data_IF_074995696913
#
_entry.id   IF_074995696913
#
_cell.length_a   1.000
_cell.length_b   1.000
_cell.length_c   1.000
_cell.angle_alpha   90.00
_cell.angle_beta   90.00
_cell.angle_gamma   90.00
#
_symmetry.space_group_name_H-M   'P 1'
#
loop_
_entity.id
_entity.type
_entity.pdbx_description
1 polymer ?
#
# COMPACT_ATOMS: atom_id res chain seq x y z
N UNK A 1 31.65 27.80 -26.77
CA UNK A 1 29.70 28.22 -26.96
C UNK A 1 28.56 27.64 -26.79
N UNK A 2 28.90 26.63 -28.18
CA UNK A 2 28.18 25.30 -28.42
C UNK A 2 27.73 24.89 -26.74
N UNK A 3 29.10 23.92 -26.48
CA UNK A 3 28.73 22.79 -25.65
C UNK A 3 27.90 23.63 -24.17
N UNK A 4 28.26 24.86 -23.50
CA UNK A 4 27.95 25.62 -22.29
C UNK A 4 26.45 25.47 -23.06
N UNK A 5 26.21 26.46 -24.43
CA UNK A 5 24.64 25.99 -24.30
C UNK A 5 23.67 24.29 -24.54
N UNK A 6 24.01 23.58 -24.72
CA UNK A 6 23.96 22.19 -24.52
C UNK A 6 23.49 21.89 -23.20
N UNK A 7 24.66 22.13 -22.05
CA UNK A 7 24.80 22.12 -20.94
C UNK A 7 23.76 22.49 -19.99
N UNK A 8 23.09 23.74 -20.49
CA UNK A 8 21.92 24.71 -20.11
C UNK A 8 20.78 23.82 -20.14
N UNK A 9 20.55 23.27 -21.49
CA UNK A 9 19.48 22.60 -21.90
C UNK A 9 18.83 21.30 -21.21
N UNK A 10 20.07 20.56 -21.21
CA UNK A 10 20.39 19.24 -20.09
C UNK A 10 20.11 19.85 -18.63
N UNK A 11 20.87 20.82 -17.98
CA UNK A 11 19.97 21.44 -16.55
C UNK A 11 18.76 21.64 -16.49
N UNK A 12 17.86 22.04 -17.74
CA UNK A 12 16.49 22.65 -17.58
C UNK A 12 15.53 21.55 -17.56
N UNK A 13 15.61 20.02 -18.27
CA UNK A 13 15.48 18.98 -18.28
C UNK A 13 15.06 18.43 -16.95
N UNK A 14 16.16 18.41 -16.13
CA UNK A 14 15.95 17.87 -14.88
C UNK A 14 15.29 18.43 -13.54
N UNK A 15 14.72 19.69 -13.76
CA UNK A 15 14.35 20.82 -12.97
C UNK A 15 12.45 20.33 -12.86
N UNK A 16 11.55 20.00 -14.31
CA UNK A 16 10.69 19.11 -14.41
C UNK A 16 10.11 17.92 -14.13
N UNK A 17 11.02 16.70 -13.45
CA UNK A 17 10.94 15.93 -12.86
C UNK A 17 10.04 15.79 -11.62
N UNK A 18 9.35 16.34 -11.27
CA UNK A 18 9.03 16.29 -9.44
C UNK A 18 8.36 17.79 -9.73
N UNK A 19 7.15 17.50 -9.85
CA UNK A 19 5.61 18.20 -9.56
C UNK A 19 5.05 18.15 -8.32
N UNK A 20 5.66 18.77 -7.05
CA UNK A 20 5.12 18.94 -5.93
C UNK A 20 5.94 19.96 -5.50
N UNK A 21 5.84 20.96 -5.56
CA UNK A 21 6.58 22.02 -5.63
C UNK A 21 6.67 22.38 -3.52
N UNK A 22 6.24 21.88 -2.98
CA UNK A 22 6.53 22.16 -1.35
C UNK A 22 5.76 21.11 -0.47
N UNK A 23 5.19 20.35 -0.96
CA UNK A 23 4.61 19.58 0.06
C UNK A 23 5.54 18.25 0.67
N UNK A 24 5.08 17.12 1.36
CA UNK A 24 5.68 16.24 2.06
C UNK A 24 5.31 15.00 0.91
N UNK A 25 5.94 14.11 -0.07
CA UNK A 25 5.59 13.00 -0.44
C UNK A 25 4.48 11.86 -0.02
N UNK A 26 3.59 11.98 -0.72
CA UNK A 26 2.28 11.44 -0.10
C UNK A 26 3.05 9.88 -0.45
N UNK A 27 2.68 9.09 0.19
CA UNK A 27 2.96 7.59 0.38
C UNK A 27 2.67 6.83 0.88
N UNK A 28 2.66 5.42 0.04
CA UNK A 28 1.50 4.47 0.39
C UNK A 28 2.48 3.81 1.02
N UNK A 29 2.40 2.86 2.42
CA UNK A 29 3.09 1.75 2.61
C UNK A 29 2.21 0.14 3.08
N UNK A 30 3.23 -0.62 2.57
CA UNK A 30 3.10 -2.12 2.74
C UNK A 30 3.70 -2.23 3.80
N UNK A 31 2.45 -3.15 5.19
CA UNK A 31 3.79 -3.65 5.90
C UNK A 31 3.79 -5.68 5.95
N UNK A 32 3.93 -6.21 4.88
CA UNK A 32 4.17 -7.89 5.22
C UNK A 32 4.47 -8.19 6.33
N UNK A 33 3.66 -9.06 7.32
CA UNK A 33 3.68 -9.81 8.40
C UNK A 33 3.12 -11.07 8.37
N UNK A 34 4.21 -12.08 8.96
CA UNK A 34 4.02 -13.26 8.88
C UNK A 34 2.82 -13.54 10.31
N UNK A 35 1.25 -14.36 9.87
CA UNK A 35 0.62 -14.88 11.15
C UNK A 35 1.19 -16.37 11.49
N UNK A 36 0.92 -16.71 10.43
CA UNK A 36 1.39 -18.52 10.86
C UNK A 36 3.03 -18.70 9.98
N UNK A 37 2.81 -20.16 9.88
CA UNK A 37 3.40 -20.71 8.45
C UNK A 37 2.88 -20.80 7.28
N UNK A 38 1.55 -20.79 7.74
CA UNK A 38 0.56 -20.86 5.99
C UNK A 38 -0.33 -19.70 5.81
N UNK A 39 0.06 -18.44 6.66
CA UNK A 39 -0.81 -17.24 6.63
C UNK A 39 -0.12 -15.84 6.74
N UNK A 40 -0.61 -14.99 5.65
CA UNK A 40 0.50 -13.68 6.15
C UNK A 40 -0.67 -12.61 5.74
N UNK A 41 -0.48 -11.76 6.51
CA UNK A 41 -0.92 -9.65 5.95
C UNK A 41 -0.04 -9.10 5.71
N UNK A 42 -0.78 -8.48 4.85
CA UNK A 42 -0.06 -7.06 4.78
C UNK A 42 -1.29 -5.63 4.89
N UNK A 43 -0.66 -4.96 5.63
CA UNK A 43 -1.36 -3.71 6.60
C UNK A 43 -1.26 -2.61 5.37
N UNK A 44 -1.69 -2.14 4.79
CA UNK A 44 -1.91 -0.88 3.47
C UNK A 44 -2.00 0.09 4.57
N UNK A 45 -0.84 1.34 4.73
CA UNK A 45 -1.24 2.63 5.22
C UNK A 45 -1.44 3.63 4.46
N UNK A 46 -1.43 4.87 4.12
CA UNK A 46 -1.23 6.02 3.78
C UNK A 46 -0.59 7.23 4.26
N UNK A 47 -0.13 7.97 4.18
CA UNK A 47 0.49 9.33 4.42
C UNK A 47 -0.07 9.94 3.06
N UNK A 48 -0.86 11.27 3.77
CA UNK A 48 -0.90 12.40 2.77
C UNK A 48 -0.10 13.54 3.29
N UNK A 49 -0.33 14.67 2.43
CA UNK A 49 -0.15 16.31 3.36
C UNK A 49 -1.35 16.82 2.39
N UNK A 50 -2.08 16.92 1.38
CA UNK A 50 -3.17 17.23 0.78
C UNK A 50 -4.23 16.38 0.85
N UNK A 51 -5.47 17.08 0.77
CA UNK A 51 -6.91 16.14 0.64
C UNK A 51 -7.17 15.43 -0.32
N UNK A 52 -7.76 14.21 -0.24
CA UNK A 52 -7.51 13.11 -0.88
C UNK A 52 -9.15 12.57 -1.12
N UNK A 53 -9.62 12.86 -2.44
CA UNK A 53 -10.86 11.95 -2.88
C UNK A 53 -11.16 10.44 -2.82
N UNK A 54 -10.20 10.61 -3.57
CA UNK A 54 -10.21 8.69 -4.09
C UNK A 54 -8.85 8.41 -3.50
N UNK A 55 -8.41 7.13 -4.10
CA UNK A 55 -7.45 6.14 -3.61
C UNK A 55 -7.47 4.92 -4.51
N UNK A 56 -6.66 4.66 -5.61
CA UNK A 56 -6.15 3.48 -6.26
C UNK A 56 -5.18 2.81 -5.57
N UNK A 57 -4.78 2.10 -5.15
CA UNK A 57 -3.63 0.79 -4.97
C UNK A 57 -3.84 -0.44 -5.45
N UNK A 58 -3.33 -0.74 -6.67
CA UNK A 58 -2.91 -2.18 -7.23
C UNK A 58 -1.69 -2.80 -6.61
N UNK A 59 -2.02 -4.43 -6.19
CA UNK A 59 -1.01 -4.95 -5.06
C UNK A 59 -0.96 -6.33 -5.82
N UNK A 60 0.21 -6.73 -6.15
CA UNK A 60 0.77 -7.80 -6.45
C UNK A 60 1.95 -8.58 -5.55
N UNK A 61 1.39 -9.53 -5.11
CA UNK A 61 1.69 -10.72 -4.02
C UNK A 61 2.72 -11.95 -4.60
N UNK A 62 3.73 -12.18 -4.31
CA UNK A 62 4.97 -13.29 -4.47
C UNK A 62 5.93 -13.86 -3.48
N UNK A 63 4.89 -15.44 -3.57
CA UNK A 63 5.92 -16.48 -2.39
C UNK A 63 6.77 -17.19 -3.17
N UNK A 64 7.29 -17.07 -3.85
CA UNK A 64 8.39 -17.98 -4.65
C UNK A 64 7.71 -18.59 -5.76
N UNK A 65 7.80 -19.83 -5.55
CA UNK A 65 7.37 -20.95 -5.66
C UNK A 65 5.61 -21.32 -5.22
N UNK A 66 5.09 -20.81 -4.35
CA UNK A 66 4.49 -21.06 -3.36
C UNK A 66 3.02 -20.05 -4.12
N UNK A 67 1.80 -20.61 -4.80
CA UNK A 67 0.51 -20.22 -5.57
C UNK A 67 0.10 -19.71 -3.83
N UNK A 68 -0.04 -18.09 -3.63
CA UNK A 68 -1.13 -17.92 -2.36
C UNK A 68 -2.72 -16.93 -3.40
N UNK A 69 -3.43 -17.06 -2.45
CA UNK A 69 -3.90 -16.05 -2.71
C UNK A 69 -4.73 -15.23 -1.34
N UNK A 70 -5.48 -13.71 -1.51
CA UNK A 70 -5.63 -13.01 -0.80
C UNK A 70 -7.44 -13.28 -0.83
N UNK A 71 -7.25 -14.00 0.84
CA UNK A 71 -9.09 -14.80 1.24
C UNK A 71 -9.61 -13.50 1.86
N UNK A 72 -9.28 -12.32 2.20
CA UNK A 72 -9.87 -11.36 2.91
C UNK A 72 -9.06 -9.78 3.09
N UNK A 73 -9.67 -8.87 2.38
CA UNK A 73 -9.69 -7.44 2.69
C UNK A 73 -10.54 -6.76 3.67
N UNK A 74 -10.10 -6.26 5.37
CA UNK A 74 -10.65 -5.37 5.92
C UNK A 74 -9.83 -4.48 5.91
N UNK A 75 -11.60 -3.87 5.76
CA UNK A 75 -11.18 -1.75 5.49
C UNK A 75 -11.34 -1.42 7.49
N UNK A 76 -10.67 -1.37 8.03
CA UNK A 76 -11.37 -1.24 9.48
C UNK A 76 -9.97 -0.56 10.06
N UNK A 77 -10.69 0.93 10.68
CA UNK A 77 -9.58 1.43 11.85
C UNK A 77 -8.76 2.71 10.52
N UNK A 78 -8.26 3.90 11.17
CA UNK A 78 -7.67 5.03 10.13
C UNK A 78 -8.42 5.75 9.54
N UNK A 79 -7.52 5.89 8.44
CA UNK A 79 -8.58 6.56 7.05
C UNK A 79 -10.10 6.08 6.32
N UNK A 80 -9.36 5.15 6.41
CA UNK A 80 -10.16 3.86 5.54
C UNK A 80 -11.68 4.64 6.15
N UNK A 81 -12.26 4.78 7.42
CA UNK A 81 -12.90 5.10 8.05
C UNK A 81 -14.33 5.93 7.12
N UNK A 82 -13.53 7.28 6.53
CA UNK A 82 -13.72 7.99 6.10
C UNK A 82 -14.31 8.26 5.00
N UNK A 83 -13.82 6.80 3.72
CA UNK A 83 -14.51 6.58 2.93
C UNK A 83 -15.53 5.95 2.14
N UNK A 84 -16.81 6.87 1.62
CA UNK A 84 -17.80 6.06 1.46
C UNK A 84 -18.01 4.61 0.71
N UNK A 85 -17.02 4.99 -0.23
CA UNK A 85 -16.91 3.39 -0.93
C UNK A 85 -15.22 2.57 -0.98
N UNK A 86 -15.49 1.33 -0.11
CA UNK A 86 -14.82 0.48 0.01
C UNK A 86 -15.03 -1.00 -0.90
N UNK A 87 -13.96 -0.87 -1.72
CA UNK A 87 -13.62 -2.03 -2.77
C UNK A 87 -12.35 -2.98 -2.98
N UNK A 88 -12.19 -3.77 -2.80
CA UNK A 88 -11.19 -4.96 -2.88
C UNK A 88 -10.76 -5.85 -4.33
N UNK A 89 -10.90 -5.53 -5.50
CA UNK A 89 -10.77 -6.33 -6.71
C UNK A 89 -9.41 -7.53 -6.07
N UNK A 90 -10.14 -9.03 -5.71
CA UNK A 90 -8.95 -9.85 -5.60
C UNK A 90 -8.69 -10.83 -7.38
N UNK A 91 -7.22 -10.89 -8.03
CA UNK A 91 -7.51 -11.54 -9.12
C UNK A 91 -6.35 -12.83 -8.75
N UNK A 92 -7.12 -13.63 -8.47
CA UNK A 92 -6.38 -15.31 -8.04
C UNK A 92 -5.32 -15.53 -9.00
N UNK A 93 -5.79 -15.65 -10.27
CA UNK A 93 -4.62 -16.08 -11.88
C UNK A 93 -3.28 -15.31 -11.75
N UNK A 94 -3.38 -13.81 -11.40
CA UNK A 94 -2.10 -13.17 -11.38
C UNK A 94 -1.60 -13.02 -9.60
N UNK A 95 -1.83 -13.65 -8.90
CA UNK A 95 -2.32 -13.04 -7.34
C UNK A 95 -1.88 -11.51 -6.98
N UNK A 96 -2.96 -10.69 -7.32
CA UNK A 96 -2.71 -9.22 -7.27
C UNK A 96 -4.64 -9.23 -6.69
N UNK A 97 -4.27 -7.99 -5.97
CA UNK A 97 -5.36 -7.33 -5.16
C UNK A 97 -5.40 -5.83 -5.80
N UNK A 98 -6.79 -5.41 -6.11
CA UNK A 98 -6.61 -3.81 -6.70
C UNK A 98 -7.95 -3.31 -5.67
N UNK A 99 -7.17 -2.12 -4.37
CA UNK A 99 -8.08 -1.41 -3.35
C UNK A 99 -8.71 -0.44 -4.13
N UNK A 100 -9.67 0.10 -4.47
CA UNK A 100 -10.33 1.17 -4.86
C UNK A 100 -10.94 2.07 -3.85
N UNK A 101 -10.52 2.80 -3.51
CA UNK A 101 -11.34 3.72 -2.34
C UNK A 101 -12.08 5.08 -2.75
N UNK A 102 -12.91 4.99 -2.37
CA UNK A 102 -13.44 7.00 -2.89
C UNK A 102 -14.74 7.21 -1.46
N UNK A 103 -14.03 8.49 -1.19
CA UNK A 103 -14.60 9.77 -0.23
C UNK A 103 -16.03 9.55 -0.22
N UNK A 104 -16.63 10.45 -1.41
CA UNK A 104 -18.06 10.48 -1.61
C UNK A 104 -17.51 11.65 -3.18
N UNK A 105 -18.27 11.12 -4.02
CA UNK A 105 -18.52 12.61 -5.05
C UNK A 105 -19.37 13.59 -5.06
N UNK A 106 -20.68 13.72 -3.64
CA UNK A 106 -21.09 14.35 -3.43
C UNK A 106 -21.14 14.85 -2.71
N UNK A 107 -21.91 16.19 -2.05
CA UNK A 107 -21.24 17.15 -1.06
C UNK A 107 -21.15 16.62 0.66
N UNK A 108 -21.74 15.25 0.55
CA UNK A 108 -22.29 14.82 2.39
C UNK A 108 -21.41 14.44 2.85
N UNK A 109 -20.11 13.93 2.19
CA UNK A 109 -19.02 13.93 2.97
C UNK A 109 -17.38 14.32 2.35
N UNK A 110 -17.08 14.92 3.22
CA UNK A 110 -15.70 15.59 3.10
C UNK A 110 -14.75 14.52 2.68
N UNK A 111 -13.89 15.11 1.56
CA UNK A 111 -12.66 14.55 1.07
C UNK A 111 -11.53 14.50 2.37
N UNK A 112 -11.02 13.58 2.36
CA UNK A 112 -9.72 13.13 3.25
C UNK A 112 -8.96 13.89 3.90
N UNK A 113 -9.10 13.98 5.09
CA UNK A 113 -8.01 15.33 5.26
C UNK A 113 -6.69 14.66 4.91
N UNK A 114 -5.51 15.59 5.64
CA UNK A 114 -4.16 15.20 5.47
C UNK A 114 -4.07 14.51 6.59
N UNK A 115 -3.34 13.63 6.68
CA UNK A 115 -2.25 12.88 7.95
C UNK A 115 -1.76 11.58 7.40
N UNK A 116 -1.89 10.44 8.13
CA UNK A 116 -1.65 9.46 8.56
C UNK A 116 -2.69 8.10 8.91
N UNK A 117 -2.40 7.03 8.25
CA UNK A 117 -3.96 5.94 8.80
C UNK A 117 -3.33 4.64 7.78
N UNK A 118 -4.36 3.63 8.53
CA UNK A 118 -4.34 2.43 8.01
C UNK A 118 -5.29 2.59 6.71
N UNK A 119 -5.35 1.91 5.36
CA UNK A 119 -6.44 1.93 4.68
C UNK A 119 -6.97 0.57 4.40
N UNK A 120 -5.86 -0.63 4.41
CA UNK A 120 -6.91 -2.00 4.56
C UNK A 120 -5.81 -3.09 5.17
N UNK A 121 -6.17 -3.69 5.62
CA UNK A 121 -5.60 -5.28 6.37
C UNK A 121 -5.94 -6.32 5.12
N UNK A 122 -5.23 -7.03 4.42
CA UNK A 122 -5.31 -7.79 3.57
C UNK A 122 -4.53 -9.18 4.48
N UNK A 123 -5.66 -10.38 4.44
CA UNK A 123 -5.06 -11.39 4.55
C UNK A 123 -4.75 -12.29 3.37
N UNK A 124 -3.54 -13.45 3.50
CA UNK A 124 -3.25 -13.94 2.24
C UNK A 124 -2.68 -15.50 2.65
N UNK A 125 -3.68 -16.40 2.14
CA UNK A 125 -3.06 -18.20 2.40
C UNK A 125 -2.76 -18.71 0.86
N UNK A 126 -1.77 -19.81 1.24
CA UNK A 126 -0.99 -20.90 0.14
C UNK A 126 -2.56 -21.73 -0.06
N UNK A 127 -2.89 -21.92 -1.99
CA UNK A 127 -3.92 -22.17 -2.46
C UNK A 127 -3.46 -23.91 -1.99
N UNK A 128 -2.84 -24.03 -2.04
CA UNK A 128 -2.22 -25.67 -2.11
C UNK A 128 -2.10 -26.14 -0.23
N UNK A 129 -2.27 -25.02 0.49
CA UNK A 129 -2.20 -25.32 1.86
C UNK A 129 -0.65 -25.54 2.37
N UNK A 130 0.85 -25.38 1.56
CA UNK A 130 1.42 -25.64 2.10
C UNK A 130 2.14 -24.33 2.39
N UNK A 131 3.54 -24.48 3.26
CA UNK A 131 3.82 -23.35 3.87
C UNK A 131 4.96 -22.83 3.38
N UNK A 132 4.78 -20.99 3.46
CA UNK A 132 5.86 -20.35 2.81
C UNK A 132 6.16 -18.99 3.93
N UNK A 133 7.69 -18.75 3.90
CA UNK A 133 8.41 -17.85 4.64
C UNK A 133 8.41 -16.70 4.15
N UNK A 134 8.34 -16.43 2.48
CA UNK A 134 8.65 -15.38 1.86
C UNK A 134 7.72 -14.99 1.21
N UNK A 135 7.06 -13.31 1.92
CA UNK A 135 6.35 -12.52 1.01
C UNK A 135 6.63 -11.15 0.51
N UNK A 136 7.13 -11.03 -1.14
CA UNK A 136 7.22 -9.75 -1.66
C UNK A 136 6.17 -9.25 -1.94
N UNK A 137 5.87 -8.22 -1.50
CA UNK A 137 4.56 -6.97 -2.29
C UNK A 137 5.25 -5.87 -2.98
N UNK A 138 4.59 -5.98 -4.13
CA UNK A 138 5.03 -4.84 -5.21
C UNK A 138 3.70 -4.35 -5.45
N UNK A 139 3.86 -3.08 -5.94
CA UNK A 139 2.50 -2.27 -6.57
C UNK A 139 3.11 -2.03 -8.07
N UNK A 140 2.69 -3.62 -9.01
CA UNK A 140 2.63 -3.02 -10.47
C UNK A 140 1.14 -2.62 -10.99
N UNK A 141 1.12 -1.88 -12.41
CA UNK A 141 -0.40 -1.98 -12.91
C UNK A 141 -0.57 -3.63 -13.02
N UNK A 142 -1.43 -3.82 -12.28
CA UNK A 142 -2.78 -4.38 -12.58
C UNK A 142 -3.82 -4.77 -13.66
N UNK A 143 -4.05 -5.67 -13.91
CA UNK A 143 -4.63 -6.05 -15.06
C UNK A 143 -6.62 -5.23 -15.04
N UNK A 144 -6.89 -4.32 -16.12
CA UNK A 144 -6.41 -4.17 -17.30
C UNK A 144 -5.73 -2.49 -17.42
N UNK A 145 -5.41 -2.07 -16.63
CA UNK A 145 -4.69 -0.75 -16.52
C UNK A 145 -4.70 0.06 -14.92
N UNK A 146 -4.56 -0.73 -13.95
CA UNK A 146 -4.69 -0.02 -12.80
C UNK A 146 -3.66 0.46 -12.12
N UNK A 147 -3.34 1.69 -11.85
CA UNK A 147 -2.42 2.05 -11.34
C UNK A 147 -2.68 2.47 -9.85
N UNK A 148 -1.09 2.82 -9.26
CA UNK A 148 -1.39 3.52 -8.44
C UNK A 148 -1.55 4.71 -8.28
N UNK A 149 -2.78 5.54 -7.86
CA UNK A 149 -2.85 6.58 -7.51
C UNK A 149 -3.40 7.01 -6.26
N UNK A 150 -3.78 8.41 -6.17
CA UNK A 150 -4.24 8.99 -5.21
C UNK A 150 -5.17 10.39 -5.99
N UNK A 151 -5.94 10.72 -5.45
CA UNK A 151 -7.17 11.77 -6.26
C UNK A 151 -7.63 13.35 -5.19
N UNK A 152 -7.02 13.99 -5.95
CA UNK A 152 -7.13 15.21 -4.64
C UNK A 152 -8.46 15.82 -5.50
N UNK A 153 -9.58 16.66 -4.41
CA UNK A 153 -10.47 17.56 -4.70
C UNK A 153 -9.36 18.52 -5.86
N UNK A 154 -10.24 18.87 -6.52
CA UNK A 154 -11.41 18.88 -7.48
C UNK A 154 -11.31 17.68 -8.29
N UNK A 155 -10.17 17.27 -9.26
CA UNK A 155 -10.14 15.80 -9.49
C UNK A 155 -8.68 15.40 -9.93
N UNK A 156 -7.71 16.49 -9.52
CA UNK A 156 -6.05 16.36 -9.39
C UNK A 156 -5.55 14.88 -9.25
N UNK A 157 -4.74 13.68 -10.48
CA UNK A 157 -4.27 12.72 -10.04
C UNK A 157 -3.06 12.57 -9.67
N UNK A 158 -2.42 11.91 -8.17
CA UNK A 158 -1.06 12.38 -7.96
C UNK A 158 -0.93 10.88 -7.41
N UNK A 159 0.28 10.51 -8.29
CA UNK A 159 0.88 9.32 -7.86
C UNK A 159 1.76 9.42 -6.56
N UNK A 160 1.47 8.64 -5.25
CA UNK A 160 2.33 8.67 -3.84
C UNK A 160 3.37 7.38 -4.97
N UNK A 161 4.61 7.86 -3.63
CA UNK A 161 5.72 6.59 -3.60
C UNK A 161 5.22 5.63 -3.16
N UNK A 162 5.53 4.63 -2.88
CA UNK A 162 5.00 3.23 -2.71
C UNK A 162 6.58 2.31 -1.85
N UNK A 163 6.41 2.45 -0.87
CA UNK A 163 7.12 1.80 0.56
C UNK A 163 6.81 0.76 1.02
N UNK A 164 7.54 -0.87 0.64
CA UNK A 164 7.66 -1.77 1.42
C UNK A 164 8.49 -1.83 2.81
N UNK A 165 8.11 -1.62 4.06
CA UNK A 165 8.37 -1.85 5.50
C UNK A 165 8.67 -3.28 5.35
N UNK A 166 10.16 -3.44 5.80
CA UNK A 166 10.54 -4.70 5.88
C UNK A 166 9.61 -5.38 7.31
N UNK A 167 9.03 -6.64 7.14
CA UNK A 167 8.61 -7.95 7.82
C UNK A 167 9.73 -7.87 8.81
N UNK A 168 9.62 -6.88 9.62
CA UNK A 168 10.90 -6.87 10.98
C UNK A 168 10.61 -8.06 11.53
N UNK A 169 11.51 -8.89 12.15
CA UNK A 169 12.09 -9.46 12.82
C UNK A 169 11.64 -9.64 14.13
N UNK A 170 11.29 -8.18 14.37
CA UNK A 170 10.46 -7.33 15.82
C UNK A 170 10.09 -8.22 16.22
N UNK A 171 8.43 -8.80 15.62
CA UNK A 171 7.43 -9.47 16.27
C UNK A 171 7.60 -10.56 17.15
N UNK A 172 8.54 -11.56 16.07
CA UNK A 172 8.88 -13.06 16.91
C UNK A 172 9.76 -12.36 18.54
N UNK A 173 10.08 -11.75 18.17
CA UNK A 173 11.15 -11.49 19.78
C UNK A 173 10.21 -11.15 20.81
N UNK A 174 9.41 -10.25 20.08
CA UNK A 174 8.38 -9.89 21.35
C UNK A 174 6.95 -10.60 21.59
N UNK A 175 7.11 -12.16 20.91
CA UNK A 175 5.96 -12.91 21.03
C UNK A 175 6.55 -14.27 21.84
N UNK A 176 7.89 -14.98 21.53
CA UNK A 176 9.07 -15.41 21.98
C UNK A 176 9.00 -15.10 23.59
N UNK A 177 9.47 -13.50 24.08
CA UNK A 177 9.47 -13.02 25.16
C UNK A 177 8.56 -13.39 25.96
N UNK A 178 6.93 -12.96 25.40
CA UNK A 178 5.77 -13.09 26.15
C UNK A 178 5.14 -14.70 26.34
N UNK A 179 5.82 -15.64 25.49
CA UNK A 179 5.63 -17.06 25.63
C UNK A 179 6.54 -17.68 26.49
N UNK A 180 7.89 -16.99 27.01
CA UNK A 180 8.87 -17.47 28.15
C UNK A 180 8.49 -16.99 29.29
N UNK A 181 7.88 -15.55 29.30
CA UNK A 181 7.11 -15.26 30.61
C UNK A 181 5.79 -15.92 31.32
N UNK A 182 5.35 -16.55 30.41
CA UNK A 182 3.97 -16.96 30.96
C UNK A 182 4.09 -18.42 31.46
N UNK A 183 5.73 -19.33 31.06
CA UNK A 183 5.66 -20.22 30.92
C UNK A 183 7.04 -20.76 32.65
N UNK A 184 7.21 -19.49 32.69
CA UNK A 184 7.81 -18.94 34.36
C UNK A 184 7.27 -18.75 35.41
N UNK A 185 5.87 -18.88 35.36
CA UNK A 185 4.43 -18.46 36.14
C UNK A 185 3.89 -19.40 36.69
N UNK A 186 3.80 -20.67 35.76
CA UNK A 186 2.70 -21.35 35.72
C UNK A 186 3.49 -22.95 36.26
#
# INVERSE_FOLDING_TARGET
>A
MILAAIMLLVLSTTLMAQDDQYGMIDTIYAEPYQIDAKNWAVNVSMFNDEEILALSVPLVFNAGKTAIVADSTIFKGGVAEAFRVKHARVDTSTQCVTIGLIADVGISVPPIPPGKGRVATIFLSALDKSEFKLLSVDTTTTPPGNNLQLVKPPTEGIVPAFVVKKADKVEKEKMEEKAKVEKKEG
#
